data_IF_287176919731
#
_entry.id   IF_287176919731
#
_cell.length_a   1.000
_cell.length_b   1.000
_cell.length_c   1.000
_cell.angle_alpha   90.00
_cell.angle_beta   90.00
_cell.angle_gamma   90.00
#
_symmetry.space_group_name_H-M   'P 1'
#
loop_
_entity.id
_entity.type
_entity.pdbx_description
1 polymer ?
#
# COMPACT_ATOMS: atom_id res chain seq x y z
N UNK A 1 20.62 -4.94 -13.16
CA UNK A 1 19.76 -3.88 -13.20
C UNK A 1 19.70 -3.80 -11.64
N UNK A 2 19.89 -2.49 -11.42
CA UNK A 2 20.25 -2.27 -9.72
C UNK A 2 18.99 -1.19 -9.19
N UNK A 3 18.23 -1.48 -8.16
CA UNK A 3 16.79 -1.05 -7.69
C UNK A 3 15.86 -0.60 -9.07
N UNK A 4 15.77 -1.19 -9.68
CA UNK A 4 14.58 -1.27 -11.49
C UNK A 4 15.15 -0.05 -12.57
N UNK A 5 15.97 0.56 -12.09
CA UNK A 5 16.81 1.80 -12.92
C UNK A 5 17.61 1.20 -14.35
N UNK A 6 17.29 1.64 -15.48
CA UNK A 6 17.91 1.86 -16.15
C UNK A 6 19.69 2.19 -16.28
N UNK A 7 20.28 0.69 -16.88
CA UNK A 7 21.62 1.34 -16.71
C UNK A 7 21.90 1.92 -18.30
N UNK A 8 23.01 3.01 -18.67
CA UNK A 8 23.25 3.47 -19.59
C UNK A 8 24.34 2.84 -19.86
N UNK A 9 24.11 2.21 -20.72
CA UNK A 9 25.54 1.38 -21.51
C UNK A 9 26.52 1.90 -21.97
N UNK A 10 26.72 3.29 -22.28
CA UNK A 10 27.82 3.94 -22.57
C UNK A 10 28.39 4.35 -21.46
N UNK A 11 28.07 5.34 -20.24
CA UNK A 11 28.54 5.59 -19.19
C UNK A 11 28.67 5.30 -18.15
N UNK A 12 27.71 3.72 -18.05
CA UNK A 12 28.16 2.50 -16.41
C UNK A 12 27.31 3.32 -15.61
N UNK A 13 26.72 4.53 -15.96
CA UNK A 13 25.87 4.76 -14.62
C UNK A 13 24.38 4.67 -14.46
N UNK A 14 23.69 4.49 -13.31
CA UNK A 14 22.14 4.98 -13.37
C UNK A 14 21.43 5.81 -13.63
N UNK A 15 20.34 5.68 -14.37
CA UNK A 15 19.56 7.23 -14.27
C UNK A 15 18.30 7.14 -13.38
N UNK A 16 18.19 8.37 -12.71
CA UNK A 16 17.31 8.57 -11.44
C UNK A 16 16.64 9.40 -11.95
N UNK A 17 16.12 10.08 -13.05
CA UNK A 17 15.50 11.33 -13.17
C UNK A 17 16.26 12.40 -13.10
N UNK A 18 15.97 12.99 -11.96
CA UNK A 18 17.02 14.22 -11.40
C UNK A 18 18.73 14.06 -11.35
N UNK A 19 19.53 12.76 -11.31
CA UNK A 19 20.50 12.98 -11.12
C UNK A 19 21.07 11.22 -11.72
N UNK A 20 22.29 11.30 -11.93
CA UNK A 20 23.05 9.89 -12.31
C UNK A 20 23.59 9.63 -11.03
N UNK A 21 23.45 8.49 -10.90
CA UNK A 21 24.09 7.60 -9.69
C UNK A 21 25.30 6.66 -10.44
N UNK A 22 26.86 6.63 -9.71
CA UNK A 22 27.82 5.92 -9.65
C UNK A 22 27.32 4.63 -8.97
N UNK A 23 26.94 2.84 -9.49
CA UNK A 23 27.19 2.30 -8.58
C UNK A 23 28.48 1.68 -7.85
N UNK A 24 29.64 2.03 -8.46
CA UNK A 24 31.04 1.37 -7.60
C UNK A 24 31.06 2.33 -7.06
N UNK A 25 30.89 3.53 -6.70
CA UNK A 25 31.26 4.79 -5.91
C UNK A 25 30.35 4.90 -4.41
N UNK A 26 29.01 4.40 -4.94
CA UNK A 26 27.58 4.32 -4.40
C UNK A 26 27.04 5.62 -3.82
N UNK A 27 27.38 7.27 -4.72
CA UNK A 27 27.25 8.24 -4.92
C UNK A 27 26.63 8.83 -6.01
N UNK A 28 25.80 9.81 -5.65
CA UNK A 28 25.26 10.68 -7.42
C UNK A 28 26.28 11.72 -7.70
N UNK A 29 26.59 11.95 -8.83
CA UNK A 29 27.55 13.00 -9.29
C UNK A 29 27.01 14.21 -9.49
N UNK A 30 25.72 14.48 -9.04
CA UNK A 30 25.11 15.59 -8.72
C UNK A 30 24.68 16.25 -7.42
N UNK A 31 24.92 17.61 -7.19
CA UNK A 31 24.78 17.94 -5.44
C UNK A 31 23.03 17.98 -5.31
N UNK A 32 22.27 17.69 -4.21
CA UNK A 32 21.68 17.34 -4.12
C UNK A 32 20.60 19.03 -4.17
N UNK A 33 19.18 19.26 -5.20
CA UNK A 33 18.76 20.39 -4.88
C UNK A 33 18.05 21.15 -3.39
N UNK A 34 18.03 19.69 -2.14
CA UNK A 34 17.68 20.49 -1.04
C UNK A 34 18.91 20.47 0.07
N UNK A 35 20.19 20.33 -0.85
CA UNK A 35 21.24 20.53 0.54
C UNK A 35 21.10 21.31 1.49
N UNK A 36 20.81 22.42 1.00
CA UNK A 36 20.95 23.60 1.85
C UNK A 36 19.81 22.91 3.22
N UNK A 37 18.88 22.67 3.26
CA UNK A 37 17.98 21.73 4.29
C UNK A 37 18.51 20.97 5.21
N UNK A 38 19.81 20.33 4.50
CA UNK A 38 20.20 19.15 5.71
C UNK A 38 21.86 19.32 6.02
N UNK A 39 22.41 20.51 6.19
CA UNK A 39 23.94 20.95 6.81
C UNK A 39 24.76 20.21 7.52
N UNK A 40 23.71 19.20 8.38
CA UNK A 40 24.78 17.81 8.58
C UNK A 40 25.21 16.54 8.03
N UNK A 41 24.13 16.74 6.84
CA UNK A 41 24.45 15.59 5.61
C UNK A 41 25.35 16.52 4.49
N UNK A 42 26.49 14.83 3.94
CA UNK A 42 26.72 15.96 2.75
C UNK A 42 25.90 15.78 1.38
N UNK A 43 25.94 16.85 0.91
CA UNK A 43 25.30 17.17 -0.26
C UNK A 43 24.62 15.92 -1.60
N UNK A 44 25.63 15.13 -1.34
CA UNK A 44 26.17 13.58 -2.35
C UNK A 44 25.79 12.50 -1.56
N UNK A 45 25.35 12.90 -0.33
CA UNK A 45 24.71 11.34 0.48
C UNK A 45 23.34 11.01 -0.21
N UNK A 46 23.75 9.75 -0.44
CA UNK A 46 22.25 8.63 -0.64
C UNK A 46 21.84 8.23 0.93
N UNK A 47 20.45 8.24 0.90
CA UNK A 47 20.28 7.71 1.82
C UNK A 47 20.25 7.89 3.39
N UNK A 48 21.10 8.89 3.81
CA UNK A 48 22.33 9.34 5.25
C UNK A 48 23.34 8.32 4.91
N UNK A 49 23.87 7.31 4.01
CA UNK A 49 24.95 6.82 3.83
C UNK A 49 24.37 5.14 4.47
N UNK A 50 22.84 5.10 4.60
CA UNK A 50 22.80 3.62 4.79
C UNK A 50 21.63 3.43 4.14
N UNK A 51 21.57 2.98 2.75
CA UNK A 51 20.97 2.53 2.10
C UNK A 51 20.40 0.80 2.09
N UNK A 52 20.65 0.41 3.36
CA UNK A 52 19.94 -0.77 3.77
C UNK A 52 18.70 -0.48 4.74
N UNK A 53 18.64 0.40 5.46
CA UNK A 53 17.61 1.01 6.80
C UNK A 53 16.40 1.65 6.03
N UNK A 54 17.14 3.02 4.59
CA UNK A 54 16.11 3.80 4.35
C UNK A 54 16.18 3.93 2.57
N UNK A 55 14.64 3.67 2.49
CA UNK A 55 14.52 3.62 1.10
C UNK A 55 13.08 4.29 1.20
N UNK A 56 12.97 5.62 0.51
CA UNK A 56 11.97 6.04 -0.14
C UNK A 56 12.37 6.98 -1.74
N UNK A 57 11.62 6.65 -2.71
CA UNK A 57 10.76 8.25 -3.07
C UNK A 57 9.73 8.23 -3.85
N UNK A 58 9.08 6.95 -3.81
CA UNK A 58 8.12 6.43 -5.10
C UNK A 58 6.51 6.66 -4.29
N UNK A 59 6.74 6.07 -3.28
CA UNK A 59 5.84 6.52 -2.11
C UNK A 59 4.45 6.53 -2.54
N UNK A 60 3.89 5.10 -2.55
CA UNK A 60 2.67 4.21 -3.50
C UNK A 60 2.09 2.86 -2.26
N UNK A 61 0.87 2.69 -1.72
CA UNK A 61 0.00 2.04 -1.33
C UNK A 61 0.76 1.12 0.43
N UNK A 62 -0.19 0.59 1.27
CA UNK A 62 -0.11 0.63 2.40
C UNK A 62 0.87 0.80 3.49
N UNK A 63 1.60 1.30 4.45
CA UNK A 63 3.04 1.19 5.20
C UNK A 63 2.51 -0.47 5.92
N UNK A 64 3.66 -1.13 6.03
CA UNK A 64 3.76 -1.95 6.50
C UNK A 64 4.45 -1.77 7.66
N UNK A 65 4.43 -2.81 9.11
CA UNK A 65 5.56 -2.98 9.83
C UNK A 65 5.44 -3.91 10.97
N UNK A 66 6.39 -4.83 10.84
CA UNK A 66 6.42 -6.34 11.53
C UNK A 66 7.64 -5.37 12.61
N UNK A 67 6.68 -5.96 13.86
CA UNK A 67 7.58 -6.34 15.27
C UNK A 67 7.21 -7.20 16.22
N UNK A 68 8.34 -8.37 16.76
CA UNK A 68 7.84 -9.42 17.29
C UNK A 68 6.87 -10.20 16.22
N UNK A 69 5.83 -10.63 16.61
CA UNK A 69 4.64 -11.09 16.14
C UNK A 69 3.52 -10.48 15.78
N UNK A 70 3.56 -9.26 15.88
CA UNK A 70 2.68 -8.25 15.42
C UNK A 70 2.95 -7.82 13.90
N UNK A 71 1.85 -7.77 13.29
CA UNK A 71 2.09 -7.11 11.74
C UNK A 71 1.00 -5.83 11.69
N UNK A 72 1.93 -4.64 11.20
CA UNK A 72 0.70 -3.59 11.31
C UNK A 72 0.88 -3.01 10.06
N UNK A 73 -0.48 -3.17 9.17
CA UNK A 73 -0.75 -2.56 8.20
C UNK A 73 -1.83 -1.57 8.34
N UNK A 74 -0.83 -0.30 7.67
CA UNK A 74 -2.02 1.28 7.92
C UNK A 74 -1.74 1.82 6.42
N UNK A 75 -3.23 2.60 6.47
CA UNK A 75 -2.93 3.48 4.85
C UNK A 75 -4.32 4.68 5.54
N UNK A 76 -3.67 5.33 4.69
CA UNK A 76 -4.71 6.98 4.33
C UNK A 76 -5.29 6.88 3.20
N UNK A 77 -6.85 6.90 3.21
CA UNK A 77 -6.97 7.04 1.84
C UNK A 77 -7.80 9.11 1.97
N UNK A 78 -7.23 9.70 1.01
CA UNK A 78 -7.83 10.90 0.56
C UNK A 78 -8.61 10.53 -0.62
N UNK A 79 -10.23 11.17 -0.30
CA UNK A 79 -11.16 11.56 -1.02
C UNK A 79 -11.30 12.69 -1.68
N UNK A 80 -11.51 13.07 -2.61
CA UNK A 80 -12.04 14.22 -3.59
C UNK A 80 -13.00 14.16 -4.71
N UNK A 81 -13.27 15.48 -4.90
CA UNK A 81 -14.31 15.23 -5.88
C UNK A 81 -16.00 15.12 -5.89
N UNK A 82 -16.68 15.35 -6.79
CA UNK A 82 -18.07 15.73 -6.98
C UNK A 82 -19.06 14.65 -5.41
N UNK A 83 -18.23 13.86 -5.19
CA UNK A 83 -19.08 12.86 -4.22
C UNK A 83 -18.35 12.46 -3.29
N UNK A 84 -17.07 13.27 -2.74
CA UNK A 84 -16.26 13.29 -1.82
C UNK A 84 -17.04 14.38 -0.48
N UNK A 85 -17.16 13.86 0.87
CA UNK A 85 -17.91 14.70 1.89
C UNK A 85 -17.41 13.82 3.16
N UNK A 86 -17.49 14.70 4.07
CA UNK A 86 -17.41 14.06 5.66
C UNK A 86 -18.23 12.73 6.09
N UNK A 87 -19.27 12.72 5.50
CA UNK A 87 -20.69 11.32 6.40
C UNK A 87 -19.86 10.40 5.10
N UNK A 88 -19.58 10.41 4.03
CA UNK A 88 -18.92 9.81 2.69
C UNK A 88 -17.75 8.82 3.18
N UNK A 89 -16.50 9.91 3.79
CA UNK A 89 -15.70 9.35 4.24
C UNK A 89 -15.45 8.61 5.42
N UNK A 90 -16.46 9.05 6.53
CA UNK A 90 -16.69 7.84 7.67
C UNK A 90 -17.77 6.52 7.45
N UNK A 91 -18.72 7.05 6.71
CA UNK A 91 -19.23 5.48 5.82
C UNK A 91 -18.43 4.60 5.57
N UNK A 92 -17.25 5.00 4.19
CA UNK A 92 -16.43 4.31 4.02
C UNK A 92 -15.13 3.34 4.53
N UNK A 93 -14.62 4.33 5.67
CA UNK A 93 -13.95 4.31 6.81
C UNK A 93 -14.41 2.91 7.73
N UNK A 94 -15.56 3.21 8.59
CA UNK A 94 -16.75 2.01 8.63
C UNK A 94 -17.00 1.07 8.23
N UNK A 95 -17.29 0.73 6.95
CA UNK A 95 -17.33 -0.46 5.99
C UNK A 95 -16.16 -1.25 5.95
N UNK A 96 -15.00 -0.22 5.47
CA UNK A 96 -13.32 -1.07 4.97
C UNK A 96 -12.91 -1.52 7.10
N UNK A 97 -13.23 -0.73 7.40
CA UNK A 97 -12.25 -1.26 8.87
C UNK A 97 -13.42 -2.26 9.42
N UNK A 98 -15.26 -2.65 9.16
CA UNK A 98 -15.68 -3.10 9.17
C UNK A 98 -15.65 -4.97 8.10
N UNK A 99 -14.84 -4.77 7.47
CA UNK A 99 -14.42 -5.92 6.66
C UNK A 99 -13.24 -6.42 6.99
N UNK A 100 -12.16 -5.24 6.81
CA UNK A 100 -10.60 -5.74 7.21
C UNK A 100 -10.82 -5.81 8.39
N UNK A 101 -10.63 -5.49 9.37
CA UNK A 101 -10.31 -4.97 10.53
C UNK A 101 -10.34 -6.68 11.40
N UNK A 102 -10.92 -7.40 11.52
CA UNK A 102 -11.28 -8.45 11.85
C UNK A 102 -11.83 -9.37 11.50
N UNK A 103 -11.38 -10.82 11.70
CA UNK A 103 -12.39 -12.20 10.91
C UNK A 103 -13.81 -11.99 11.20
N UNK A 104 -14.31 -13.59 10.93
CA UNK A 104 -15.89 -13.37 11.23
C UNK A 104 -16.22 -13.58 12.63
N UNK A 105 -15.50 -13.92 13.76
CA UNK A 105 -15.66 -14.05 14.85
C UNK A 105 -15.37 -12.59 15.43
N UNK A 106 -14.73 -11.73 14.72
CA UNK A 106 -14.65 -9.97 15.78
C UNK A 106 -12.81 -10.27 16.52
N UNK A 107 -12.23 -11.05 16.11
CA UNK A 107 -10.69 -11.51 16.27
C UNK A 107 -10.10 -10.94 15.39
N UNK A 108 -8.75 -10.52 15.68
CA UNK A 108 -7.67 -9.88 14.99
C UNK A 108 -7.01 -11.24 14.00
N UNK A 109 -7.08 -11.08 12.92
CA UNK A 109 -6.44 -12.09 11.68
C UNK A 109 -4.84 -12.34 12.42
N UNK A 110 -5.16 -13.80 11.85
CA UNK A 110 -3.96 -14.47 12.33
C UNK A 110 -3.15 -15.00 11.10
N UNK A 111 -1.94 -14.70 10.56
CA UNK A 111 -0.97 -15.03 9.86
C UNK A 111 -0.04 -16.40 10.03
N UNK A 112 -0.01 -17.61 9.44
CA UNK A 112 0.94 -18.57 9.54
C UNK A 112 1.82 -18.71 8.98
N UNK A 113 3.38 -19.00 9.24
CA UNK A 113 4.43 -19.12 8.41
C UNK A 113 4.76 -20.26 9.14
N UNK A 114 5.05 -21.00 8.49
CA UNK A 114 5.75 -22.56 9.47
C UNK A 114 5.33 -22.50 10.75
N UNK A 115 6.10 -22.87 11.89
CA UNK A 115 5.75 -22.47 13.30
C UNK A 115 5.27 -21.20 14.07
N UNK A 116 5.98 -19.97 13.03
CA UNK A 116 5.28 -18.83 13.17
C UNK A 116 4.41 -18.39 12.98
N UNK A 117 3.49 -17.57 14.37
CA UNK A 117 2.41 -17.23 14.05
C UNK A 117 2.53 -15.50 14.52
N UNK A 118 1.89 -15.23 13.20
CA UNK A 118 1.53 -13.21 13.32
C UNK A 118 0.38 -12.98 13.56
N UNK A 119 -0.35 -12.01 14.80
CA UNK A 119 -1.35 -11.50 14.92
C UNK A 119 -1.56 -10.04 13.99
N UNK A 120 -2.31 -10.00 12.98
CA UNK A 120 -2.44 -8.39 12.05
C UNK A 120 -3.27 -7.46 12.49
N UNK A 121 -2.59 -6.52 12.59
CA UNK A 121 -3.90 -4.94 12.53
C UNK A 121 -3.53 -4.34 11.70
N UNK A 122 -5.20 -3.92 11.18
CA UNK A 122 -5.09 -3.05 9.79
C UNK A 122 -5.94 -1.93 10.58
N UNK A 123 -5.59 -0.60 10.03
CA UNK A 123 -5.69 0.33 10.27
C UNK A 123 -5.91 1.70 8.91
N UNK A 124 -7.62 1.14 8.47
CA UNK A 124 -7.54 2.68 7.32
C UNK A 124 -8.06 3.70 7.91
N UNK A 125 -7.61 4.77 7.51
CA UNK A 125 -8.20 5.85 8.01
C UNK A 125 -8.72 6.50 6.04
N UNK A 126 -9.59 7.01 6.03
CA UNK A 126 -10.39 7.88 4.90
C UNK A 126 -10.71 9.09 5.33
N UNK A 127 -10.27 9.78 4.51
CA UNK A 127 -10.13 11.29 4.66
C UNK A 127 -10.55 12.26 4.05
N UNK A 128 -11.52 13.39 4.05
CA UNK A 128 -12.09 14.58 3.00
C UNK A 128 -10.67 15.07 2.26
N UNK A 129 -10.27 15.35 1.13
CA UNK A 129 -8.91 16.09 0.62
C UNK A 129 -9.82 17.33 0.68
N UNK A 130 -9.06 18.51 1.12
CA UNK A 130 -9.86 20.39 0.53
C UNK A 130 -8.58 20.48 -0.53
N UNK A 131 -9.03 20.39 -1.62
CA UNK A 131 -8.04 20.41 -2.87
C UNK A 131 -7.87 19.59 -3.81
N UNK A 132 -7.19 19.80 -5.20
CA UNK A 132 -6.70 18.93 -6.07
C UNK A 132 -5.72 18.04 -5.66
N UNK A 133 -5.44 16.44 -5.77
CA UNK A 133 -4.38 16.01 -5.14
C UNK A 133 -2.96 16.70 -6.23
N UNK A 134 -3.52 17.43 -7.11
CA UNK A 134 -2.03 17.28 -7.96
C UNK A 134 -1.22 18.44 -7.25
N UNK A 135 -1.77 19.66 -6.68
CA UNK A 135 -0.94 20.45 -6.23
C UNK A 135 -0.22 20.46 -4.70
N UNK A 136 -1.24 19.57 -4.10
CA UNK A 136 -0.73 19.18 -2.33
C UNK A 136 0.64 17.82 -2.79
N UNK A 137 1.72 18.30 -1.72
CA UNK A 137 2.99 17.33 -1.49
C UNK A 137 2.31 16.07 -0.76
N UNK A 138 2.22 15.13 -1.71
CA UNK A 138 2.40 13.58 -1.28
C UNK A 138 3.00 13.13 -0.42
N UNK A 139 2.80 12.23 0.96
CA UNK A 139 3.58 10.92 1.90
C UNK A 139 3.34 9.69 1.10
N UNK A 140 4.91 9.28 1.61
CA UNK A 140 4.51 7.74 0.77
C UNK A 140 3.71 7.15 2.21
N UNK A 141 2.55 6.36 1.44
CA UNK A 141 1.54 5.60 2.05
C UNK A 141 0.24 6.18 2.24
N UNK A 142 -0.02 7.72 1.49
CA UNK A 142 -1.54 8.05 1.45
C UNK A 142 -2.28 7.74 0.13
N UNK A 143 -2.95 7.48 -0.35
CA UNK A 143 -4.10 7.24 -1.82
C UNK A 143 -4.86 7.89 -1.93
N UNK A 144 -4.61 8.63 -2.85
CA UNK A 144 -5.89 9.55 -3.29
C UNK A 144 -7.02 9.06 -4.92
N UNK A 145 -7.91 8.93 -3.81
CA UNK A 145 -9.04 8.75 -4.87
C UNK A 145 -10.05 9.90 -4.97
N UNK A 146 -10.97 9.66 -6.71
CA UNK A 146 -11.36 10.89 -7.13
C UNK A 146 -12.81 9.51 -6.69
N UNK A 147 -14.01 10.39 -6.08
CA UNK A 147 -15.40 9.70 -5.36
C UNK A 147 -16.35 10.90 -6.30
N UNK A 148 -17.23 10.05 -7.51
CA UNK A 148 -17.75 10.89 -8.30
C UNK A 148 -19.55 10.43 -8.14
N UNK A 149 -20.02 10.84 -8.15
CA UNK A 149 -21.91 11.25 -8.07
C UNK A 149 -22.04 10.85 -9.39
N UNK A 150 -21.26 11.44 -10.59
CA UNK A 150 -21.87 11.35 -11.93
C UNK A 150 -21.34 10.17 -12.49
N UNK A 151 -19.95 9.50 -11.90
CA UNK A 151 -19.55 8.41 -12.52
C UNK A 151 -20.46 7.47 -12.55
N UNK A 152 -20.88 6.53 -13.98
CA UNK A 152 -21.38 5.63 -13.94
C UNK A 152 -21.14 3.95 -14.16
N UNK A 153 -19.24 3.97 -14.46
CA UNK A 153 -18.54 2.89 -14.68
C UNK A 153 -18.34 2.35 -13.40
N UNK A 154 -17.63 1.03 -13.24
CA UNK A 154 -17.05 0.38 -12.21
C UNK A 154 -16.23 1.37 -11.58
N UNK A 155 -15.69 1.25 -10.45
CA UNK A 155 -14.76 1.37 -9.38
C UNK A 155 -13.49 1.40 -10.02
N UNK A 156 -12.68 1.75 -9.39
CA UNK A 156 -11.17 0.90 -9.90
C UNK A 156 -10.18 1.47 -8.80
N UNK A 157 -9.04 1.54 -8.84
CA UNK A 157 -7.69 1.84 -8.40
C UNK A 157 -6.59 1.70 -9.68
N UNK A 158 -5.75 2.32 -10.34
CA UNK A 158 -4.74 2.44 -11.43
C UNK A 158 -3.70 1.90 -11.56
N UNK A 159 -3.97 0.54 -11.92
CA UNK A 159 -2.89 -0.55 -11.34
C UNK A 159 -2.67 -1.03 -9.88
N UNK A 160 -2.55 -2.40 -10.33
CA UNK A 160 -2.13 -2.94 -8.78
C UNK A 160 -1.30 -2.86 -7.79
N UNK A 161 -1.44 -1.99 -6.23
CA UNK A 161 -0.70 -1.55 -6.09
C UNK A 161 -0.74 0.17 -6.74
N UNK A 162 -1.78 0.51 -6.95
CA UNK A 162 -1.89 1.84 -7.51
C UNK A 162 -2.35 2.69 -6.06
N UNK A 163 -1.78 4.02 -6.20
CA UNK A 163 -2.13 5.26 -5.35
C UNK A 163 -3.66 5.87 -5.52
N UNK A 164 -4.08 5.59 -6.64
CA UNK A 164 -4.73 6.77 -7.15
C UNK A 164 -5.94 5.89 -7.98
N UNK A 165 -6.90 6.40 -8.17
CA UNK A 165 -8.51 5.49 -8.22
C UNK A 165 -9.61 6.88 -8.65
N UNK A 166 -10.87 6.15 -9.31
CA UNK A 166 -11.65 6.72 -9.11
C UNK A 166 -12.65 5.39 -8.71
N UNK A 167 -13.55 6.44 -7.89
CA UNK A 167 -15.02 5.48 -6.91
C UNK A 167 -16.09 6.11 -7.18
N UNK A 168 -17.07 5.02 -7.37
CA UNK A 168 -18.75 5.64 -7.27
C UNK A 168 -18.83 6.84 -6.21
N UNK A 169 -19.58 7.96 -6.10
CA UNK A 169 -20.06 8.60 -5.13
C UNK A 169 -21.90 8.38 -5.01
N UNK A 170 -22.26 6.97 -5.15
CA UNK A 170 -23.66 6.26 -5.49
C UNK A 170 -23.37 5.00 -5.67
N UNK A 171 -24.50 4.25 -4.95
CA UNK A 171 -24.83 2.88 -5.20
C UNK A 171 -25.45 2.69 -6.94
N UNK A 172 -25.01 1.47 -7.14
CA UNK A 172 -25.53 0.75 -8.40
C UNK A 172 -27.31 0.37 -8.18
N UNK A 173 -28.05 0.40 -9.32
CA UNK A 173 -29.67 0.07 -9.67
C UNK A 173 -30.33 1.04 -8.74
N UNK A 174 -29.69 2.43 -8.68
CA UNK A 174 -30.40 3.43 -7.53
C UNK A 174 -30.10 3.53 -5.49
N UNK A 175 -29.44 2.19 -5.80
CA UNK A 175 -29.22 1.87 -4.60
C UNK A 175 -28.51 3.19 -3.71
N UNK A 176 -28.61 3.45 -2.32
CA UNK A 176 -27.72 4.15 -1.70
C UNK A 176 -26.32 3.66 -1.63
N UNK A 177 -25.17 4.75 -1.54
CA UNK A 177 -24.07 4.41 -1.67
C UNK A 177 -23.81 3.12 0.00
N UNK A 178 -24.77 3.53 0.65
CA UNK A 178 -24.19 2.42 2.48
C UNK A 178 -24.78 1.54 1.73
N UNK A 179 -25.67 0.96 0.81
CA UNK A 179 -25.39 -0.70 0.44
C UNK A 179 -25.11 -1.43 -0.88
N UNK A 180 -24.41 -0.29 -1.07
CA UNK A 180 -23.30 -0.59 -2.36
C UNK A 180 -22.14 -0.13 -2.36
N UNK A 181 -21.46 0.27 -1.88
CA UNK A 181 -20.09 0.69 -1.34
C UNK A 181 -18.73 -0.16 -1.92
N UNK A 182 -18.14 0.93 -2.96
CA UNK A 182 -17.01 0.20 -3.60
C UNK A 182 -15.60 -0.31 -2.76
N UNK A 183 -16.02 0.73 -1.82
CA UNK A 183 -14.31 1.01 -0.83
C UNK A 183 -14.33 -0.22 -0.60
N UNK A 184 -14.34 -0.85 0.22
CA UNK A 184 -13.71 -2.36 1.35
C UNK A 184 -13.40 -3.23 -0.70
N UNK A 185 -13.83 -3.33 -1.42
CA UNK A 185 -13.28 -3.92 -2.49
C UNK A 185 -11.86 -3.26 -3.06
N UNK A 186 -12.05 -2.06 -3.48
CA UNK A 186 -10.88 -1.37 -3.99
C UNK A 186 -9.81 -1.02 -3.03
N UNK A 187 -10.11 -1.42 -1.86
CA UNK A 187 -8.97 -1.23 -1.00
C UNK A 187 -7.69 -2.59 -0.75
N UNK A 188 -8.52 -3.85 -1.40
CA UNK A 188 -8.34 -4.83 -1.35
C UNK A 188 -6.44 -4.58 -2.34
N UNK A 189 -6.95 -3.62 -3.84
CA UNK A 189 -6.85 -3.31 -4.53
C UNK A 189 -5.42 -2.39 -4.00
N UNK A 190 -5.73 -1.30 -2.96
CA UNK A 190 -4.94 -0.62 -2.25
C UNK A 190 -3.82 -1.33 -1.71
N UNK A 191 -4.38 -2.71 -1.27
CA UNK A 191 -3.34 -4.05 -0.46
C UNK A 191 -2.32 -4.61 -1.21
N UNK A 192 -2.70 -4.38 -2.85
CA UNK A 192 -1.63 -4.95 -3.84
C UNK A 192 -1.96 -6.32 -4.43
N UNK A 193 -3.73 -6.28 -3.80
CA UNK A 193 -4.12 -7.57 -3.93
C UNK A 193 -4.70 -7.66 -5.52
N UNK A 194 -5.03 -8.41 -6.37
CA UNK A 194 -5.60 -8.56 -7.73
C UNK A 194 -6.85 -8.69 -7.89
N UNK A 195 -7.75 -9.01 -8.91
CA UNK A 195 -8.93 -9.29 -8.73
C UNK A 195 -9.21 -10.98 -8.90
N UNK A 196 -10.07 -11.76 -8.34
CA UNK A 196 -10.10 -13.39 -8.77
C UNK A 196 -10.99 -13.54 -9.75
N UNK A 197 -11.70 -13.15 -10.49
CA UNK A 197 -12.46 -13.36 -11.27
C UNK A 197 -12.41 -13.53 -12.95
N UNK A 198 -13.14 -14.20 -13.56
CA UNK A 198 -12.85 -14.94 -15.14
C UNK A 198 -14.34 -14.83 -15.75
N UNK A 199 -14.29 -13.59 -16.80
CA UNK A 199 -15.84 -13.71 -17.19
C UNK A 199 -17.18 -13.29 -16.18
N UNK A 200 -16.65 -12.47 -15.00
CA UNK A 200 -17.92 -12.08 -14.19
C UNK A 200 -17.84 -13.34 -13.27
N UNK A 201 -17.36 -14.31 -13.36
CA UNK A 201 -17.21 -15.57 -12.66
C UNK A 201 -15.87 -15.53 -11.56
N UNK A 202 -16.34 -15.65 -9.81
CA UNK A 202 -15.15 -15.81 -8.95
C UNK A 202 -13.78 -17.19 -10.13
N UNK A 203 -13.12 -17.52 -10.02
CA UNK A 203 -11.93 -18.38 -10.02
C UNK A 203 -12.32 -19.27 -8.94
N UNK A 204 -12.04 -20.43 -9.77
CA UNK A 204 -12.26 -21.54 -9.13
C UNK A 204 -11.20 -21.69 -7.38
N UNK A 205 -12.06 -21.57 -6.13
CA UNK A 205 -11.43 -21.79 -5.18
C UNK A 205 -11.09 -20.33 -4.23
N UNK A 206 -11.79 -19.22 -5.20
CA UNK A 206 -11.87 -17.55 -4.59
C UNK A 206 -13.52 -17.52 -4.72
N UNK A 207 -14.77 -18.68 -4.87
CA UNK A 207 -15.62 -17.87 -4.00
C UNK A 207 -15.79 -17.29 -2.80
N UNK A 208 -17.06 -16.46 -2.98
CA UNK A 208 -17.90 -16.06 -1.97
C UNK A 208 -16.61 -14.68 -1.18
N UNK A 209 -15.61 -14.50 -2.09
CA UNK A 209 -14.35 -13.84 -1.19
C UNK A 209 -14.71 -12.28 -2.42
N UNK A 210 -14.00 -11.31 -1.62
CA UNK A 210 -14.61 -9.95 -2.00
C UNK A 210 -13.55 -9.39 -3.04
N UNK A 211 -12.91 -10.30 -3.51
CA UNK A 211 -12.22 -9.61 -4.66
C UNK A 211 -12.04 -10.55 -5.88
N UNK A 212 -13.28 -11.67 -5.67
CA UNK A 212 -13.57 -12.35 -7.08
C UNK A 212 -15.66 -12.21 -7.51
N UNK A 213 -16.41 -12.13 -6.16
CA UNK A 213 -17.40 -12.11 -6.58
C UNK A 213 -18.03 -10.69 -7.18
N UNK A 214 -18.53 -10.55 -8.13
CA UNK A 214 -19.38 -9.65 -8.80
C UNK A 214 -20.22 -9.14 -7.89
N UNK A 215 -20.40 -7.47 -7.87
CA UNK A 215 -21.13 -6.70 -6.96
C UNK A 215 -20.95 -6.51 -5.53
N UNK A 216 -19.62 -7.01 -4.93
CA UNK A 216 -19.81 -6.79 -4.02
C UNK A 216 -19.96 -7.48 -2.77
N UNK A 217 -20.22 -8.67 -3.17
CA UNK A 217 -21.56 -9.51 -2.23
C UNK A 217 -20.54 -10.26 -1.63
N UNK A 218 -19.04 -10.76 -2.04
CA UNK A 218 -18.12 -11.15 -1.10
C UNK A 218 -17.49 -10.80 -0.01
N UNK A 219 -16.66 -11.54 0.72
CA UNK A 219 -16.23 -11.20 2.13
C UNK A 219 -15.06 -11.26 1.78
N UNK A 220 -14.23 -10.28 3.08
CA UNK A 220 -12.47 -10.43 3.72
C UNK A 220 -12.73 -11.93 3.83
N UNK A 221 -11.63 -13.31 3.60
CA UNK A 221 -11.43 -13.65 4.51
C UNK A 221 -9.85 -14.12 4.20
N UNK A 222 -9.54 -15.34 4.72
CA UNK A 222 -7.90 -15.74 4.94
C UNK A 222 -7.39 -15.40 3.64
N UNK A 223 -7.87 -15.86 2.61
CA UNK A 223 -6.83 -15.51 0.89
C UNK A 223 -6.66 -14.33 1.31
N UNK A 224 -7.53 -12.99 1.77
CA UNK A 224 -6.64 -11.79 1.30
C UNK A 224 -5.69 -11.97 1.79
N UNK A 225 -6.07 -11.81 3.29
CA UNK A 225 -4.71 -11.67 4.25
C UNK A 225 -3.64 -12.32 3.80
N UNK A 226 -3.62 -13.94 3.32
CA UNK A 226 -2.21 -14.41 3.06
C UNK A 226 -1.65 -14.08 1.98
N UNK A 227 -2.43 -13.01 1.05
CA UNK A 227 -1.79 -12.49 -0.05
C UNK A 227 -1.05 -11.36 0.22
N UNK A 228 -1.87 -10.30 0.69
CA UNK A 228 -1.31 -9.57 1.49
C UNK A 228 -0.08 -9.40 2.56
N UNK A 229 0.38 -10.37 3.18
CA UNK A 229 1.00 -10.23 4.15
C UNK A 229 2.28 -11.39 4.14
N UNK A 230 1.77 -12.58 3.19
CA UNK A 230 3.05 -13.57 2.55
C UNK A 230 4.03 -12.78 2.40
N UNK A 231 4.48 -12.02 1.04
CA UNK A 231 5.35 -11.54 0.67
C UNK A 231 6.61 -10.25 1.94
N UNK A 232 5.61 -9.76 2.71
CA UNK A 232 5.63 -9.07 3.94
C UNK A 232 7.02 -9.67 5.15
N UNK A 233 6.12 -11.22 4.51
CA UNK A 233 6.88 -12.08 6.34
C UNK A 233 8.17 -12.80 5.98
N UNK A 234 7.83 -12.82 4.22
CA UNK A 234 9.57 -13.33 3.52
C UNK A 234 10.45 -12.26 3.62
N UNK A 235 10.23 -11.12 3.27
CA UNK A 235 10.89 -10.01 2.92
C UNK A 235 11.63 -9.63 4.84
N UNK A 236 11.24 -9.93 5.96
CA UNK A 236 11.01 -9.73 7.21
C UNK A 236 12.03 -11.19 7.57
N UNK A 237 11.56 -12.29 6.93
CA UNK A 237 12.90 -13.28 7.51
C UNK A 237 13.82 -13.47 6.97
N UNK A 238 14.13 -12.57 5.74
CA UNK A 238 15.27 -12.46 5.06
C UNK A 238 15.91 -11.62 5.64
N UNK A 239 15.33 -10.33 6.56
CA UNK A 239 15.98 -9.38 6.79
C UNK A 239 16.76 -9.47 7.62
N UNK A 240 18.07 -8.13 7.63
CA UNK A 240 18.77 -8.38 8.72
C UNK A 240 18.38 -7.92 10.03
N UNK A 241 17.06 -6.85 10.10
CA UNK A 241 16.14 -6.94 11.03
C UNK A 241 15.71 -8.25 12.00
N UNK A 242 15.60 -8.94 11.05
CA UNK A 242 14.32 -10.28 11.79
C UNK A 242 16.18 -10.99 12.71
N UNK A 243 17.18 -11.19 11.12
CA UNK A 243 18.69 -11.54 12.24
C UNK A 243 19.24 -11.06 13.16
N UNK A 244 18.87 -10.05 13.56
CA UNK A 244 19.45 -8.87 14.56
C UNK A 244 19.05 -9.10 15.71
N UNK A 245 17.35 -9.38 15.98
CA UNK A 245 16.44 -9.61 16.76
C UNK A 245 16.30 -10.91 17.06
N UNK A 246 16.47 -11.89 16.30
CA UNK A 246 16.81 -13.30 16.81
C UNK A 246 18.16 -13.35 17.40
N UNK A 247 18.89 -12.73 17.37
CA UNK A 247 20.82 -13.25 17.77
C UNK A 247 20.57 -12.17 19.10
N UNK A 248 20.67 -10.73 19.36
CA UNK A 248 20.38 -9.88 20.06
C UNK A 248 19.01 -9.66 21.24
N UNK A 249 18.41 -10.30 20.93
CA UNK A 249 16.43 -10.43 21.79
C UNK A 249 16.38 -9.12 21.31
N UNK A 250 16.78 -7.86 20.84
CA UNK A 250 15.80 -6.98 20.44
C UNK A 250 14.54 -7.12 19.74
N UNK A 251 14.17 -5.50 19.83
CA UNK A 251 12.69 -5.38 19.80
C UNK A 251 12.25 -4.31 18.34
N UNK A 252 13.47 -4.19 17.77
CA UNK A 252 13.80 -3.57 16.26
C UNK A 252 12.56 -3.75 15.12
N UNK A 253 12.17 -2.83 14.73
CA UNK A 253 10.88 -2.98 13.75
C UNK A 253 11.42 -2.60 12.49
N UNK A 254 11.10 -3.78 11.61
CA UNK A 254 10.91 -3.63 10.04
C UNK A 254 9.66 -2.63 9.53
N UNK A 255 9.73 -1.91 8.43
CA UNK A 255 9.04 -0.87 8.01
C UNK A 255 9.53 -1.10 6.57
N UNK A 256 7.75 -1.05 5.52
CA UNK A 256 8.56 -0.90 3.85
C UNK A 256 6.81 -0.69 3.57
N UNK A 257 6.81 -0.61 2.92
CA UNK A 257 5.47 -0.55 1.73
C UNK A 257 4.59 -1.68 1.22
N UNK A 258 3.90 -1.88 1.32
CA UNK A 258 3.15 -3.66 0.82
C UNK A 258 3.81 -3.56 -0.59
N UNK A 259 3.59 -2.53 -1.19
CA UNK A 259 3.96 -2.47 -3.22
C UNK A 259 5.78 -2.78 -3.18
N UNK A 260 6.31 -2.82 -2.37
CA UNK A 260 7.84 -2.69 -2.71
C UNK A 260 8.09 -4.21 -1.96
N UNK A 261 7.17 -4.63 -1.25
CA UNK A 261 7.07 -6.07 -0.49
C UNK A 261 6.81 -7.04 -1.93
N UNK A 262 6.25 -6.88 -3.07
CA UNK A 262 5.15 -7.51 -3.87
C UNK A 262 5.88 -7.51 -5.04
N UNK A 263 7.27 -7.05 -5.48
CA UNK A 263 8.29 -7.02 -6.19
C UNK A 263 9.59 -7.65 -6.07
#
# INVERSE_FOLDING_TARGET
MFNGKELDDETGLYYYGARYYDPRSSVFLGVDPLAEKYLTTSGYAYTLSNPILYSDPDGRDARVSVKGNTINVSTTIYIYGSGANQEVAEMMQANIMGDWSKDNKGQNWIYKDGDSSYEIIIDVKVKVLKGDPRFIRKKGGDNYIEVSKEHRGSSYVLGLGGNSGKWRGKGRSNLPLSKDDPSSHETGHLFGIKDYYENNLPIEGWEGNIMAEPAMKGKVDQRNINEMVSPVVDKFNDSFTKMFNDIFGSDIEYKSTIKEDLR
#
